data_IF_710437662709
#
_entry.id   IF_710437662709
#
_cell.length_a   1.000
_cell.length_b   1.000
_cell.length_c   1.000
_cell.angle_alpha   90.00
_cell.angle_beta   90.00
_cell.angle_gamma   90.00
#
_symmetry.space_group_name_H-M   'P 1'
#
loop_
_entity.id
_entity.type
_entity.pdbx_description
1 polymer ?
#
# COMPACT_ATOMS: atom_id res chain seq x y z
N UNK A 1 45.88 -23.74 -56.15
CA UNK A 1 45.33 -23.50 -54.64
C UNK A 1 44.45 -22.02 -54.38
N UNK A 2 43.35 -22.07 -54.30
CA UNK A 2 42.94 -20.60 -53.51
C UNK A 2 41.48 -21.01 -53.23
N UNK A 3 40.93 -20.78 -52.04
CA UNK A 3 39.31 -20.91 -51.70
C UNK A 3 38.40 -22.16 -51.53
N UNK A 4 39.39 -22.89 -50.79
CA UNK A 4 38.03 -23.65 -50.04
C UNK A 4 38.63 -23.54 -48.18
N UNK A 5 39.18 -22.68 -47.70
CA UNK A 5 39.29 -22.41 -46.59
C UNK A 5 38.66 -21.01 -45.75
N UNK A 6 37.29 -20.47 -46.17
CA UNK A 6 36.71 -19.34 -45.74
C UNK A 6 35.31 -19.68 -45.57
N UNK A 7 34.41 -20.96 -45.52
CA UNK A 7 33.26 -21.43 -45.47
C UNK A 7 32.94 -22.06 -44.01
N UNK A 8 33.80 -22.26 -43.35
CA UNK A 8 33.57 -23.18 -41.94
C UNK A 8 33.83 -22.30 -40.76
N UNK A 9 33.86 -20.76 -40.87
CA UNK A 9 33.64 -19.77 -39.24
C UNK A 9 32.56 -19.50 -39.20
N UNK A 10 31.50 -19.43 -39.77
CA UNK A 10 30.40 -18.40 -39.94
C UNK A 10 29.17 -19.06 -39.41
N UNK A 11 29.18 -20.04 -38.89
CA UNK A 11 28.18 -21.25 -38.66
C UNK A 11 27.93 -21.52 -37.30
N UNK A 12 28.32 -20.38 -35.90
CA UNK A 12 28.38 -20.87 -34.65
C UNK A 12 27.63 -19.51 -34.27
N UNK A 13 27.01 -18.72 -34.47
CA UNK A 13 26.42 -17.56 -34.13
C UNK A 13 25.09 -17.51 -33.68
N UNK A 14 24.37 -18.61 -33.81
CA UNK A 14 23.07 -18.71 -33.35
C UNK A 14 22.03 -19.31 -32.85
N UNK A 15 22.89 -19.46 -31.56
CA UNK A 15 21.91 -19.87 -30.81
C UNK A 15 22.09 -19.24 -29.28
N UNK A 16 21.96 -18.08 -28.86
CA UNK A 16 21.91 -17.55 -27.41
C UNK A 16 20.90 -16.77 -27.40
N UNK A 17 19.92 -17.41 -27.44
CA UNK A 17 18.35 -17.35 -26.90
C UNK A 17 18.36 -17.41 -25.36
N UNK A 18 18.85 -16.28 -24.56
CA UNK A 18 18.90 -16.24 -23.18
C UNK A 18 17.10 -16.17 -22.88
N UNK A 19 16.76 -17.44 -23.00
CA UNK A 19 15.11 -17.14 -22.25
C UNK A 19 15.47 -16.54 -20.89
N UNK A 20 14.86 -15.12 -21.05
CA UNK A 20 14.55 -13.80 -19.77
C UNK A 20 13.41 -15.04 -19.03
N UNK A 21 13.91 -16.10 -18.19
CA UNK A 21 13.07 -16.85 -17.60
C UNK A 21 12.18 -15.54 -17.16
N UNK A 22 10.67 -15.25 -17.28
CA UNK A 22 9.87 -14.54 -16.36
C UNK A 22 9.68 -14.95 -15.24
N UNK A 23 10.34 -14.40 -14.43
CA UNK A 23 9.61 -14.63 -12.96
C UNK A 23 8.66 -14.78 -12.77
N UNK A 24 7.45 -16.08 -12.47
CA UNK A 24 6.66 -16.12 -12.35
C UNK A 24 5.38 -15.21 -11.31
N UNK A 25 4.69 -14.01 -11.38
CA UNK A 25 4.20 -13.03 -11.20
C UNK A 25 3.61 -13.72 -9.65
N UNK A 26 3.50 -13.14 -8.88
CA UNK A 26 3.15 -13.95 -7.33
C UNK A 26 1.89 -13.51 -7.19
N UNK A 27 0.49 -14.04 -6.51
CA UNK A 27 -0.39 -13.34 -6.31
C UNK A 27 0.04 -12.90 -4.41
N UNK A 28 -0.11 -11.61 -4.34
CA UNK A 28 -0.41 -10.96 -2.92
C UNK A 28 -1.28 -10.09 -2.35
N UNK A 29 -1.68 -10.94 -1.34
CA UNK A 29 -2.41 -9.93 -0.25
C UNK A 29 -1.83 -9.17 0.28
N UNK A 30 -3.00 -7.71 0.22
CA UNK A 30 -3.04 -6.39 0.75
C UNK A 30 -4.13 -6.00 1.68
N UNK A 31 -3.68 -5.44 2.71
CA UNK A 31 -5.40 -4.72 3.34
C UNK A 31 -4.91 -3.31 3.68
N UNK A 32 -6.25 -2.60 3.41
CA UNK A 32 -6.42 -1.12 3.82
C UNK A 32 -7.35 -1.08 5.08
N UNK A 33 -6.48 -0.74 6.20
CA UNK A 33 -7.61 -0.68 7.41
C UNK A 33 -8.01 1.44 7.50
N UNK A 34 -9.09 1.56 7.82
CA UNK A 34 -9.40 3.03 7.84
C UNK A 34 -9.60 2.96 9.56
N UNK A 35 -9.25 4.58 10.30
CA UNK A 35 -9.22 4.67 11.04
C UNK A 35 -9.88 6.24 11.56
N UNK A 36 -10.86 6.34 12.55
CA UNK A 36 -11.23 7.87 12.66
C UNK A 36 -10.30 8.87 13.26
N UNK A 37 -9.76 9.37 12.54
CA UNK A 37 -8.26 10.36 13.16
C UNK A 37 -9.11 11.02 14.41
N UNK A 38 -9.78 11.22 14.97
CA UNK A 38 -10.58 12.01 16.25
C UNK A 38 -10.57 10.89 17.55
N UNK A 39 -11.79 9.96 16.79
CA UNK A 39 -11.73 8.79 18.11
C UNK A 39 -11.31 7.91 18.19
N UNK A 40 -10.29 7.74 17.51
CA UNK A 40 -9.05 6.28 17.22
C UNK A 40 -9.72 5.33 17.17
N UNK A 41 -11.07 5.25 16.11
CA UNK A 41 -11.67 4.30 16.50
C UNK A 41 -11.94 3.25 14.96
N UNK A 42 -11.56 2.23 14.58
CA UNK A 42 -11.79 1.27 13.82
C UNK A 42 -13.03 1.14 12.66
N UNK A 43 -12.92 2.00 11.50
CA UNK A 43 -13.80 1.98 10.94
C UNK A 43 -14.52 0.77 9.74
N UNK A 44 -13.41 0.31 9.19
CA UNK A 44 -13.30 -0.90 8.47
C UNK A 44 -12.44 -0.68 7.63
N UNK A 45 -12.41 -1.61 6.52
CA UNK A 45 -11.11 -1.76 5.98
C UNK A 45 -11.52 -2.96 4.43
N UNK A 46 -10.65 -3.04 3.95
CA UNK A 46 -10.29 -3.78 2.53
C UNK A 46 -9.34 -4.63 2.38
N UNK A 47 -9.58 -6.34 2.14
CA UNK A 47 -8.50 -7.02 1.21
C UNK A 47 -8.58 -6.97 0.27
N UNK A 48 -7.46 -6.60 -0.55
CA UNK A 48 -7.21 -7.05 -2.02
C UNK A 48 -5.95 -7.92 -2.27
N UNK A 49 -6.08 -8.10 -3.21
CA UNK A 49 -5.12 -9.02 -4.17
C UNK A 49 -4.69 -8.65 -5.88
N UNK A 50 -3.20 -8.73 -5.63
CA UNK A 50 -2.20 -7.85 -6.76
C UNK A 50 -1.67 -8.95 -7.43
N UNK A 51 -1.13 -9.00 -8.30
CA UNK A 51 -0.19 -9.96 -8.98
C UNK A 51 1.06 -9.01 -9.30
N UNK A 52 2.15 -9.58 -8.75
CA UNK A 52 3.35 -8.83 -8.53
C UNK A 52 4.64 -9.37 -8.83
N UNK A 53 6.18 -9.03 -9.42
CA UNK A 53 6.41 -9.56 -9.42
C UNK A 53 7.92 -9.36 -9.03
N UNK A 54 7.71 -8.60 -8.10
CA UNK A 54 8.57 -7.67 -6.93
C UNK A 54 8.05 -8.13 -5.69
N UNK A 55 7.95 -9.36 -5.01
CA UNK A 55 7.50 -9.54 -3.78
C UNK A 55 8.76 -9.62 -2.36
N UNK A 56 9.92 -9.34 -2.56
CA UNK A 56 10.97 -9.19 -2.02
C UNK A 56 11.23 -7.92 -1.65
N UNK A 57 11.84 -8.14 -0.07
CA UNK A 57 12.26 -6.44 0.74
C UNK A 57 11.00 -6.32 1.85
N UNK A 58 11.26 -5.31 2.69
CA UNK A 58 10.63 -5.26 4.27
C UNK A 58 9.74 -4.11 3.67
N UNK A 59 10.29 -3.20 2.62
CA UNK A 59 9.28 -1.57 2.24
C UNK A 59 7.99 -2.47 1.46
N UNK A 60 7.33 -1.63 1.64
CA UNK A 60 5.69 -1.78 1.17
C UNK A 60 5.76 -1.16 -0.88
N UNK A 61 5.90 -1.97 -1.73
CA UNK A 61 6.01 -0.83 -3.01
C UNK A 61 4.82 -0.51 -3.13
N UNK A 62 4.38 0.82 -2.72
CA UNK A 62 3.11 2.01 -3.07
C UNK A 62 3.86 3.26 -3.82
N UNK A 63 3.15 3.38 -4.91
CA UNK A 63 3.67 4.53 -5.53
C UNK A 63 2.33 5.30 -5.31
N UNK A 64 2.72 6.43 -4.55
CA UNK A 64 2.02 7.75 -4.51
C UNK A 64 1.90 8.56 -5.62
N UNK A 65 1.09 8.98 -6.39
CA UNK A 65 1.08 9.78 -7.29
C UNK A 65 -0.23 11.10 -7.19
N UNK A 66 1.06 12.30 -7.22
CA UNK A 66 -0.53 13.36 -6.63
C UNK A 66 -0.25 14.30 -8.12
N UNK A 67 -1.90 14.85 -8.45
CA UNK A 67 -2.59 15.74 -9.14
C UNK A 67 -3.19 16.95 -8.80
N UNK A 68 -2.50 18.37 -8.82
CA UNK A 68 -2.96 19.15 -8.36
C UNK A 68 -3.35 20.28 -9.19
N UNK A 69 -4.59 20.97 -9.12
CA UNK A 69 -5.09 22.48 -9.57
C UNK A 69 -5.65 23.44 -8.66
N UNK A 70 -5.76 24.35 -9.58
CA UNK A 70 -6.34 25.69 -8.35
C UNK A 70 -7.38 25.16 -7.24
N UNK A 71 -8.46 24.38 -7.41
CA UNK A 71 -9.55 23.70 -6.82
C UNK A 71 -9.47 22.44 -5.85
N UNK A 72 -8.26 21.85 -5.96
CA UNK A 72 -8.43 20.07 -6.06
C UNK A 72 -7.11 19.60 -6.18
N UNK A 73 -6.91 18.76 -4.63
CA UNK A 73 -6.05 17.49 -5.29
C UNK A 73 -6.28 16.68 -5.17
N UNK A 74 -5.84 15.66 -6.06
CA UNK A 74 -6.06 14.19 -6.21
C UNK A 74 -4.95 13.34 -5.74
N UNK A 75 -4.90 12.40 -4.58
CA UNK A 75 -3.47 11.48 -4.75
C UNK A 75 -4.21 9.99 -4.74
N UNK A 76 -3.73 9.44 -5.48
CA UNK A 76 -3.77 8.11 -6.58
C UNK A 76 -2.38 7.17 -5.18
N UNK A 77 -2.63 6.11 -4.80
CA UNK A 77 -2.28 5.09 -4.07
C UNK A 77 -2.10 3.60 -5.05
N UNK A 78 -0.96 3.73 -5.70
CA UNK A 78 -0.58 2.52 -6.48
C UNK A 78 -0.21 1.40 -5.75
N UNK A 79 -0.31 -0.05 -6.28
CA UNK A 79 0.32 -1.39 -5.84
C UNK A 79 0.81 -2.14 -6.65
N UNK A 80 2.66 -2.37 -6.14
CA UNK A 80 3.43 -3.27 -6.93
C UNK A 80 3.59 -2.23 -8.17
N UNK A 81 4.66 -2.89 -9.37
CA UNK A 81 5.26 -3.23 -10.37
C UNK A 81 4.12 -2.98 -11.43
N UNK A 82 2.93 -2.99 -11.31
CA UNK A 82 1.67 -2.96 -12.47
C UNK A 82 1.19 -1.90 -12.10
N UNK A 83 1.27 -1.54 -10.62
CA UNK A 83 0.86 0.17 -10.16
C UNK A 83 -1.16 -0.15 -10.80
N UNK A 84 -1.21 -1.04 -9.63
CA UNK A 84 -2.85 -1.33 -9.64
C UNK A 84 -3.45 -0.60 -8.58
N UNK A 85 -4.51 0.40 -8.07
CA UNK A 85 -4.86 1.07 -8.02
C UNK A 85 -5.46 0.64 -6.42
N UNK A 86 -5.24 1.27 -5.44
CA UNK A 86 -5.67 0.41 -3.99
C UNK A 86 -6.67 1.68 -3.73
N UNK A 87 -6.74 2.56 -3.74
CA UNK A 87 -7.73 3.57 -3.81
C UNK A 87 -7.12 5.16 -3.98
N UNK A 88 -8.02 5.88 -4.55
CA UNK A 88 -7.73 7.88 -4.43
C UNK A 88 -8.18 8.45 -3.53
N UNK A 89 -7.63 9.08 -3.12
CA UNK A 89 -7.76 10.36 -1.92
C UNK A 89 -8.23 11.66 -3.01
N UNK A 90 -9.42 12.90 -2.37
CA UNK A 90 -9.76 13.80 -2.67
C UNK A 90 -9.26 15.01 -1.94
N UNK A 91 -8.57 15.85 -2.05
CA UNK A 91 -8.55 17.34 -1.29
C UNK A 91 -9.48 18.29 -1.58
N UNK A 92 -9.99 19.32 -1.51
CA UNK A 92 -11.00 19.95 -1.94
C UNK A 92 -10.52 22.19 -1.42
N UNK A 93 -10.41 22.53 -2.15
CA UNK A 93 -10.12 24.43 -1.79
C UNK A 93 -11.35 24.73 -0.58
N UNK A 94 -12.64 24.47 -1.20
CA UNK A 94 -13.70 25.23 -0.97
C UNK A 94 -14.44 23.78 -0.73
N UNK A 95 -14.35 22.74 -0.24
CA UNK A 95 -15.22 21.78 -0.43
C UNK A 95 -14.57 20.52 0.09
N UNK A 96 -14.98 19.18 0.64
CA UNK A 96 -15.21 18.31 1.39
C UNK A 96 -14.69 17.24 -0.06
N UNK A 97 -13.14 17.04 0.20
CA UNK A 97 -13.26 15.67 -0.69
C UNK A 97 -13.44 14.88 -0.17
N UNK A 98 -12.86 12.98 -0.81
CA UNK A 98 -13.62 11.89 0.05
C UNK A 98 -12.19 11.13 -0.07
N UNK A 99 -12.57 10.29 0.51
CA UNK A 99 -11.51 8.67 -0.24
C UNK A 99 -12.52 7.75 -1.19
N UNK A 100 -12.26 7.42 -2.69
CA UNK A 100 -12.27 6.40 -3.35
C UNK A 100 -11.70 5.09 -3.70
N UNK A 101 -12.81 3.81 -3.07
CA UNK A 101 -12.51 2.76 -3.73
C UNK A 101 -12.65 1.90 -5.04
N UNK A 102 -11.57 1.58 -4.98
CA UNK A 102 -12.10 0.96 -6.30
C UNK A 102 -13.17 -0.39 -6.31
N UNK A 103 -13.08 -1.00 -5.46
CA UNK A 103 -14.00 -2.09 -4.78
C UNK A 103 -15.35 -1.58 -3.27
N UNK A 104 -15.65 -1.87 -3.10
CA UNK A 104 -16.69 -1.55 -1.85
C UNK A 104 -15.98 -2.32 -0.72
N UNK A 105 -15.84 -1.23 0.41
CA UNK A 105 -14.93 -0.98 1.78
C UNK A 105 -16.19 -2.10 2.85
N UNK A 106 -15.11 -2.88 3.46
CA UNK A 106 -15.97 -3.84 4.55
C UNK A 106 -16.42 -2.82 5.80
N UNK A 107 -17.31 -2.88 6.27
CA UNK A 107 -17.47 -1.90 7.69
C UNK A 107 -16.59 -2.71 8.81
N UNK A 108 -16.42 -2.15 9.67
CA UNK A 108 -15.61 -3.11 10.55
C UNK A 108 -16.55 -4.30 11.36
N UNK A 109 -17.64 -4.20 11.44
CA UNK A 109 -18.32 -5.39 11.82
C UNK A 109 -18.63 -6.66 11.43
N UNK A 110 -17.68 -6.64 9.90
CA UNK A 110 -16.99 -7.83 9.28
C UNK A 110 -15.65 -8.47 9.94
N UNK A 111 -15.04 -7.59 10.77
CA UNK A 111 -13.70 -8.14 11.07
C UNK A 111 -13.73 -8.53 12.65
N UNK A 112 -12.96 -9.82 13.04
CA UNK A 112 -13.09 -10.17 14.16
C UNK A 112 -12.35 -9.86 15.04
N UNK A 113 -12.05 -9.89 16.32
CA UNK A 113 -10.83 -8.95 17.31
C UNK A 113 -10.59 -10.77 17.69
N UNK A 114 -9.69 -10.05 18.47
CA UNK A 114 -8.68 -11.42 19.08
C UNK A 114 -9.29 -11.04 20.39
N UNK A 115 -9.24 -12.51 21.34
CA UNK A 115 -10.29 -12.53 22.41
C UNK A 115 -9.26 -11.88 23.73
N UNK A 116 -8.30 -12.82 24.25
CA UNK A 116 -7.35 -12.17 25.22
C UNK A 116 -5.88 -11.69 25.05
N UNK A 117 -5.77 -11.54 23.69
CA UNK A 117 -4.64 -10.56 23.65
C UNK A 117 -4.29 -9.25 22.49
N UNK A 118 -3.45 -8.25 22.50
CA UNK A 118 -3.10 -7.56 20.89
C UNK A 118 -1.77 -7.90 20.51
N UNK A 119 -1.99 -7.49 19.40
CA UNK A 119 -0.94 -7.50 18.55
C UNK A 119 0.21 -6.45 18.88
N UNK A 120 1.79 -6.86 19.40
CA UNK A 120 2.05 -6.05 19.98
C UNK A 120 2.83 -4.93 18.69
N UNK A 121 2.80 -3.66 19.24
CA UNK A 121 3.51 -2.31 18.44
C UNK A 121 4.65 -2.65 17.79
N UNK A 122 5.16 -2.49 16.37
CA UNK A 122 6.49 -2.81 16.17
C UNK A 122 7.22 -1.03 16.46
N UNK A 123 8.59 -1.52 15.86
CA UNK A 123 9.01 -0.34 16.47
C UNK A 123 8.54 0.88 15.25
N UNK A 124 8.24 2.21 15.56
CA UNK A 124 8.03 3.42 14.74
C UNK A 124 8.93 3.31 13.55
N UNK A 125 10.34 2.75 13.24
CA UNK A 125 10.68 2.78 12.11
C UNK A 125 10.40 1.66 11.08
N UNK A 126 9.32 0.84 11.54
CA UNK A 126 8.44 -0.03 11.21
C UNK A 126 7.25 0.61 10.14
N UNK A 127 6.90 1.75 10.31
CA UNK A 127 6.17 2.62 9.34
C UNK A 127 6.49 3.22 8.31
N UNK A 128 6.23 3.19 7.46
CA UNK A 128 6.71 3.24 6.21
C UNK A 128 5.67 4.82 6.26
N UNK A 129 6.14 5.63 6.44
CA UNK A 129 5.22 7.18 6.05
C UNK A 129 5.25 7.46 4.72
N UNK A 130 3.45 7.12 4.10
CA UNK A 130 3.23 7.43 2.51
C UNK A 130 2.71 8.71 2.51
N UNK A 131 2.23 9.23 2.91
CA UNK A 131 1.18 10.27 2.85
C UNK A 131 0.94 10.83 3.96
N UNK A 132 1.61 12.45 4.67
CA UNK A 132 1.40 12.87 5.50
C UNK A 132 1.36 14.37 5.30
N UNK A 133 0.41 15.40 4.76
CA UNK A 133 0.56 16.69 4.70
C UNK A 133 0.18 17.07 6.10
N UNK A 134 0.81 17.17 7.31
CA UNK A 134 0.53 17.80 8.46
C UNK A 134 1.79 17.69 9.01
N UNK A 135 1.69 19.49 9.90
CA UNK A 135 2.83 19.35 11.08
C UNK A 135 3.08 18.60 12.23
N UNK A 136 1.61 18.01 12.32
CA UNK A 136 1.03 17.47 13.14
C UNK A 136 1.91 15.77 14.26
N UNK A 137 2.71 15.36 15.08
CA UNK A 137 3.05 14.68 15.31
C UNK A 137 2.32 13.30 15.20
N UNK A 138 2.71 11.97 14.10
CA UNK A 138 2.06 10.79 14.30
C UNK A 138 1.97 10.27 15.91
N UNK A 139 0.63 9.81 16.01
CA UNK A 139 0.65 8.86 16.89
C UNK A 139 0.47 7.39 16.53
N UNK A 140 1.30 7.11 16.74
CA UNK A 140 1.74 5.55 16.11
C UNK A 140 1.17 4.46 17.53
N UNK A 141 1.55 4.97 18.64
CA UNK A 141 0.77 4.20 19.64
C UNK A 141 -0.74 4.08 19.78
N UNK A 142 -1.45 5.76 19.49
CA UNK A 142 -2.71 5.75 19.40
C UNK A 142 -3.86 4.81 18.24
N UNK A 143 -3.06 5.11 17.22
CA UNK A 143 -3.29 4.18 15.95
C UNK A 143 -3.18 2.86 15.78
N UNK A 144 -2.08 2.70 16.32
CA UNK A 144 -1.67 0.69 15.87
C UNK A 144 -2.65 0.30 17.14
N UNK A 145 -3.19 0.87 18.29
CA UNK A 145 -3.72 0.46 19.43
C UNK A 145 -5.20 -0.04 19.20
N UNK A 146 -5.27 1.18 17.87
CA UNK A 146 -6.83 0.84 17.35
C UNK A 146 -7.38 -0.25 16.58
N UNK A 147 -6.06 -0.92 15.95
CA UNK A 147 -6.18 -2.42 15.36
C UNK A 147 -5.66 -3.28 15.39
N UNK A 148 -4.85 -3.34 16.76
CA UNK A 148 -3.95 -4.56 17.49
C UNK A 148 -4.73 -5.07 17.99
N UNK A 149 -5.75 -5.38 18.00
CA UNK A 149 -6.83 -6.43 18.17
C UNK A 149 -7.73 -7.03 17.41
N UNK A 150 -7.22 -7.03 16.06
CA UNK A 150 -7.84 -7.50 14.60
C UNK A 150 -7.44 -8.24 14.32
N UNK A 151 -7.53 -10.22 14.28
CA UNK A 151 -7.65 -10.91 13.94
C UNK A 151 -6.48 -10.99 12.55
N UNK A 152 -7.16 -10.17 11.54
CA UNK A 152 -6.22 -9.58 10.40
C UNK A 152 -5.01 -9.30 10.53
N UNK A 153 -5.08 -8.08 11.60
CA UNK A 153 -3.77 -7.54 12.04
C UNK A 153 -2.74 -8.79 12.14
N UNK A 154 -3.31 -9.55 12.47
CA UNK A 154 -2.19 -10.67 13.44
C UNK A 154 -1.97 -11.77 12.41
N UNK A 155 -3.04 -11.80 11.34
CA UNK A 155 -2.45 -12.85 10.30
C UNK A 155 -1.64 -12.01 9.62
N UNK A 156 -1.49 -10.82 8.77
CA UNK A 156 -0.78 -10.15 8.12
C UNK A 156 0.36 -9.94 8.63
N UNK A 157 0.64 -9.80 10.09
CA UNK A 157 2.02 -9.66 10.84
C UNK A 157 3.09 -11.17 10.60
N UNK A 158 1.80 -12.11 10.67
CA UNK A 158 2.22 -13.51 11.29
C UNK A 158 2.97 -13.91 10.01
N UNK A 159 2.62 -13.75 8.80
CA UNK A 159 3.11 -13.77 7.53
C UNK A 159 4.08 -13.38 6.82
N UNK A 160 4.06 -12.09 7.29
CA UNK A 160 5.02 -11.12 6.97
C UNK A 160 5.44 -10.22 8.14
N UNK A 161 6.22 -10.97 9.22
CA UNK A 161 6.81 -10.26 10.15
C UNK A 161 7.73 -8.72 9.67
N UNK A 162 8.74 -9.12 8.97
CA UNK A 162 9.67 -8.03 8.70
C UNK A 162 8.63 -6.70 7.42
N UNK A 163 7.61 -7.39 6.93
CA UNK A 163 7.07 -5.84 6.09
C UNK A 163 7.07 -5.12 7.13
N UNK A 164 7.25 -3.38 6.16
CA UNK A 164 6.95 -1.82 6.88
C UNK A 164 5.28 -2.02 6.90
N UNK A 165 4.66 -1.33 7.64
CA UNK A 165 3.10 -0.91 7.94
C UNK A 165 3.54 0.51 6.98
N UNK A 166 2.52 0.97 5.89
CA UNK A 166 2.05 1.95 5.69
C UNK A 166 1.02 2.93 6.19
N UNK A 167 1.54 4.00 6.18
CA UNK A 167 0.75 5.21 7.72
C UNK A 167 0.07 6.07 6.65
N UNK A 168 -0.94 6.59 6.34
CA UNK A 168 -1.29 7.41 5.77
C UNK A 168 -2.19 8.50 6.29
N UNK A 169 -2.79 9.56 6.25
CA UNK A 169 -3.39 11.01 6.00
C UNK A 169 -3.85 11.16 5.21
N UNK A 170 -5.31 10.93 5.36
CA UNK A 170 -6.17 12.45 4.51
C UNK A 170 -6.92 13.09 5.03
N UNK A 171 -6.83 14.76 4.43
CA UNK A 171 -7.05 15.37 4.87
C UNK A 171 -8.19 15.99 3.27
N UNK A 172 -9.70 15.66 3.83
CA UNK A 172 -10.71 15.91 2.67
C UNK A 172 -10.39 17.22 2.32
N UNK A 173 -10.45 18.38 3.15
CA UNK A 173 -10.46 19.94 2.74
C UNK A 173 -8.46 20.95 2.97
N UNK A 174 -8.39 21.25 1.55
CA UNK A 174 -6.98 21.96 1.67
C UNK A 174 -6.90 23.46 2.36
N UNK A 175 -8.32 24.14 2.52
CA UNK A 175 -8.37 25.32 3.55
C UNK A 175 -8.80 24.97 5.24
N UNK A 176 -10.18 24.10 4.90
CA UNK A 176 -10.52 24.52 6.17
C UNK A 176 -10.55 23.01 6.99
N UNK A 177 -9.66 23.37 8.13
CA UNK A 177 -9.22 22.19 9.02
C UNK A 177 -10.37 22.01 9.82
N UNK A 178 -10.77 20.31 9.48
CA UNK A 178 -11.69 19.81 10.18
C UNK A 178 -11.13 18.57 10.74
N UNK A 179 -10.64 18.35 12.07
CA UNK A 179 -10.19 16.69 12.01
C UNK A 179 -11.25 15.86 12.14
N UNK A 180 -12.62 16.26 12.10
CA UNK A 180 -13.56 14.87 12.20
C UNK A 180 -13.66 14.63 10.91
N UNK A 181 -13.52 14.96 10.18
CA UNK A 181 -13.27 14.29 8.87
C UNK A 181 -12.08 14.03 8.21
N UNK A 182 -10.73 14.04 9.10
CA UNK A 182 -9.98 13.61 8.96
C UNK A 182 -9.85 11.61 8.87
N UNK A 183 -8.92 10.90 7.96
CA UNK A 183 -8.43 9.71 8.58
C UNK A 183 -7.23 9.28 8.57
N UNK A 184 -7.06 8.43 9.72
CA UNK A 184 -5.55 7.63 9.11
C UNK A 184 -5.77 6.42 8.46
N UNK A 185 -4.82 5.74 7.92
CA UNK A 185 -5.47 4.61 6.89
C UNK A 185 -3.59 3.83 6.91
N UNK A 186 -4.34 2.41 7.28
CA UNK A 186 -2.80 1.45 7.48
C UNK A 186 -3.18 0.68 6.17
N UNK A 187 -1.91 0.47 5.30
CA UNK A 187 -1.50 -0.37 4.44
C UNK A 187 -0.86 -1.75 5.21
N UNK A 188 -0.76 -3.19 5.14
CA UNK A 188 -0.60 -4.48 5.68
C UNK A 188 -0.45 -5.24 4.38
N UNK A 189 0.91 -5.77 3.86
CA UNK A 189 1.17 -6.82 3.08
C UNK A 189 1.56 -8.30 3.53
N UNK A 190 0.95 -9.47 3.31
CA UNK A 190 1.03 -10.48 3.76
C UNK A 190 2.71 -11.39 2.50
#
# INVERSE_FOLDING_TARGET
>A
MKYYFLLLLTSIILFSCKEDKLKPSTLKKVILLEIDYLKNKFEGGKEFSYFTDNSQGSDLPIIVKEYINNTSKRITFLYGDKADTIFDATEIVDGQGEILYPNNFDSYIFYYKLDSYTVSQPSEDFFQILYHDSSDPIPFDSIWKTVSNLKTVESYRNKNPSSKIGLILIRPSLVTQNPGDWKWLLILRE
#
